data_IF_168181619481
#
_entry.id   IF_168181619481
#
_cell.length_a   1.000
_cell.length_b   1.000
_cell.length_c   1.000
_cell.angle_alpha   90.00
_cell.angle_beta   90.00
_cell.angle_gamma   90.00
#
_symmetry.space_group_name_H-M   'P 1'
#
loop_
_entity.id
_entity.type
_entity.pdbx_description
1 polymer ?
#
# COMPACT_ATOMS: atom_id res chain seq x y z
N UNK A 1 -28.22 -34.78 50.23
CA UNK A 1 -27.56 -33.82 51.04
C UNK A 1 -26.03 -34.10 51.37
N UNK A 2 -25.21 -34.14 50.28
CA UNK A 2 -23.79 -33.82 50.33
C UNK A 2 -22.96 -33.47 49.13
N UNK A 3 -22.70 -31.71 49.77
CA UNK A 3 -21.80 -31.22 48.85
C UNK A 3 -20.76 -31.57 49.41
N UNK A 4 -19.89 -31.66 48.16
CA UNK A 4 -18.12 -31.93 48.12
C UNK A 4 -18.07 -30.83 47.60
N UNK A 5 -17.21 -29.81 48.49
CA UNK A 5 -16.34 -28.61 47.76
C UNK A 5 -14.76 -28.61 47.92
N UNK A 6 -14.95 -27.90 46.24
CA UNK A 6 -14.19 -28.27 45.31
C UNK A 6 -13.66 -26.56 45.82
N UNK A 7 -12.51 -26.31 46.22
CA UNK A 7 -11.67 -25.12 46.44
C UNK A 7 -10.04 -25.07 46.27
N UNK A 8 -9.81 -24.40 45.55
CA UNK A 8 -8.59 -23.65 45.35
C UNK A 8 -7.10 -24.30 45.37
N UNK A 9 -6.83 -24.34 43.94
CA UNK A 9 -5.46 -24.65 43.36
C UNK A 9 -4.44 -23.43 43.35
N UNK A 10 -5.32 -22.26 42.76
CA UNK A 10 -4.85 -20.90 42.05
C UNK A 10 -3.84 -19.60 43.02
N UNK A 11 -3.87 -20.30 44.35
CA UNK A 11 -3.07 -19.43 45.46
C UNK A 11 -1.27 -19.64 45.13
N UNK A 12 -1.02 -20.80 45.17
CA UNK A 12 0.43 -21.29 45.05
C UNK A 12 1.67 -20.90 44.17
N UNK A 13 1.23 -20.43 42.76
CA UNK A 13 1.40 -19.81 41.64
C UNK A 13 2.36 -18.17 42.07
N UNK A 14 1.48 -17.44 42.86
CA UNK A 14 1.50 -16.12 42.79
C UNK A 14 2.81 -15.82 43.65
N UNK A 15 3.01 -16.53 45.26
CA UNK A 15 4.08 -16.60 45.91
C UNK A 15 5.30 -17.13 45.18
N UNK A 16 5.39 -18.19 44.78
CA UNK A 16 6.79 -17.99 43.80
C UNK A 16 7.26 -16.87 43.21
N UNK A 17 6.34 -16.49 42.51
CA UNK A 17 7.01 -14.77 41.14
C UNK A 17 7.33 -13.84 42.41
N UNK A 18 6.65 -13.39 43.54
CA UNK A 18 6.66 -12.43 44.40
C UNK A 18 7.99 -12.92 45.18
N UNK A 19 8.14 -14.19 46.01
CA UNK A 19 9.86 -14.46 46.78
C UNK A 19 10.70 -14.16 45.36
N UNK A 20 10.44 -14.68 44.32
CA UNK A 20 11.42 -14.79 43.47
C UNK A 20 12.00 -12.80 42.99
N UNK A 21 10.95 -11.75 42.90
CA UNK A 21 11.22 -10.85 42.87
C UNK A 21 12.02 -10.55 44.11
N UNK A 22 11.14 -10.42 45.29
CA UNK A 22 11.79 -9.72 46.91
C UNK A 22 13.10 -10.35 47.04
N UNK A 23 13.81 -11.21 46.54
CA UNK A 23 15.26 -12.11 46.38
C UNK A 23 16.40 -11.50 44.97
N UNK A 24 15.58 -11.02 44.23
CA UNK A 24 16.11 -10.49 43.28
C UNK A 24 16.69 -9.34 43.53
N UNK A 25 15.45 -8.24 44.22
CA UNK A 25 15.96 -7.06 44.45
C UNK A 25 16.60 -7.09 46.13
N UNK A 26 16.39 -7.88 46.47
CA UNK A 26 17.49 -7.68 48.48
C UNK A 26 19.19 -8.33 47.74
N UNK A 27 19.10 -9.34 46.53
CA UNK A 27 20.39 -9.35 45.99
C UNK A 27 21.43 -8.42 44.95
N UNK A 28 20.02 -7.52 44.29
CA UNK A 28 20.37 -6.59 43.42
C UNK A 28 20.87 -5.41 44.69
N UNK A 29 20.20 -5.23 45.96
CA UNK A 29 20.89 -3.51 46.46
C UNK A 29 22.13 -4.09 47.62
N UNK A 30 22.60 -4.94 47.63
CA UNK A 30 23.62 -5.53 48.52
C UNK A 30 25.04 -5.30 47.25
N UNK A 31 25.11 -5.46 46.12
CA UNK A 31 25.71 -5.24 44.90
C UNK A 31 26.03 -4.40 44.70
N UNK A 32 26.93 -3.13 44.64
CA UNK A 32 26.86 -1.79 43.78
C UNK A 32 27.28 -1.96 42.90
N UNK A 33 28.37 -2.84 42.44
CA UNK A 33 28.81 -2.75 40.92
C UNK A 33 27.97 -3.44 40.22
N UNK A 34 26.80 -4.24 40.31
CA UNK A 34 25.89 -4.81 39.63
C UNK A 34 25.07 -3.55 39.46
N UNK A 35 24.49 -3.07 40.37
CA UNK A 35 23.87 -1.59 40.59
C UNK A 35 24.18 -0.61 39.18
N UNK A 36 25.44 -0.66 39.46
CA UNK A 36 25.99 0.42 38.69
C UNK A 36 25.95 0.02 36.91
N UNK A 37 26.31 -1.29 36.61
CA UNK A 37 25.98 -2.03 35.46
C UNK A 37 24.82 -2.15 34.77
N UNK A 38 23.80 -2.25 35.97
CA UNK A 38 22.39 -2.27 35.50
C UNK A 38 21.86 -1.29 35.30
N UNK A 39 21.87 0.07 35.95
CA UNK A 39 21.70 1.49 35.49
C UNK A 39 22.10 1.88 34.38
N UNK A 40 23.59 1.40 34.02
CA UNK A 40 23.99 1.30 32.61
C UNK A 40 23.38 1.03 31.41
N UNK A 41 23.02 -0.42 31.48
CA UNK A 41 21.74 -1.05 30.76
C UNK A 41 21.04 -0.50 30.73
N UNK A 42 20.05 0.02 31.86
CA UNK A 42 18.81 0.44 31.68
C UNK A 42 18.83 1.78 31.20
N UNK A 43 19.62 2.69 30.90
CA UNK A 43 20.14 3.81 30.52
C UNK A 43 20.03 3.43 28.85
N UNK A 44 21.19 2.81 28.55
CA UNK A 44 21.85 2.83 27.17
C UNK A 44 20.81 1.87 26.14
N UNK A 45 20.07 0.26 27.21
CA UNK A 45 19.20 0.15 26.10
C UNK A 45 18.09 0.63 25.28
N UNK A 46 17.01 1.47 25.95
CA UNK A 46 16.10 2.29 25.56
C UNK A 46 17.33 3.50 24.50
N UNK A 47 17.83 3.93 24.97
CA UNK A 47 18.89 4.94 24.20
C UNK A 47 19.39 4.41 22.75
N UNK A 48 19.62 3.29 22.76
CA UNK A 48 19.94 2.08 21.50
C UNK A 48 18.82 1.98 20.85
N UNK A 49 18.01 1.73 21.54
CA UNK A 49 16.30 1.19 20.77
C UNK A 49 16.05 2.91 20.23
N UNK A 50 15.78 3.63 20.68
CA UNK A 50 15.39 5.14 20.35
C UNK A 50 16.35 5.32 19.35
N UNK A 51 17.51 5.27 18.79
CA UNK A 51 18.58 5.81 17.96
C UNK A 51 18.12 4.49 16.74
N UNK A 52 18.10 3.23 16.45
CA UNK A 52 17.91 2.48 15.69
C UNK A 52 16.45 2.20 15.31
N UNK A 53 15.18 3.51 16.09
CA UNK A 53 14.28 3.35 15.62
C UNK A 53 13.87 5.01 15.33
N UNK A 54 14.44 5.70 15.55
CA UNK A 54 14.35 6.85 15.03
C UNK A 54 14.69 7.70 14.40
N UNK A 55 15.95 7.95 15.10
CA UNK A 55 17.47 8.43 13.91
C UNK A 55 17.95 7.82 12.80
N UNK A 56 18.16 6.82 13.04
CA UNK A 56 18.54 6.27 11.73
C UNK A 56 17.37 6.27 10.28
N UNK A 57 16.33 5.79 10.26
CA UNK A 57 15.25 5.98 9.44
C UNK A 57 15.19 7.85 9.00
N UNK A 58 15.09 8.45 10.01
CA UNK A 58 14.92 9.71 9.66
C UNK A 58 16.47 10.26 8.97
N UNK A 59 17.40 10.03 9.08
CA UNK A 59 18.66 10.09 8.77
C UNK A 59 18.62 9.39 7.00
N UNK A 60 18.61 8.58 6.68
CA UNK A 60 18.39 7.66 5.76
C UNK A 60 17.59 7.75 4.83
N UNK A 61 16.71 8.52 4.71
CA UNK A 61 15.34 8.68 4.00
C UNK A 61 15.42 9.07 3.01
N UNK A 62 15.52 8.69 1.58
CA UNK A 62 15.34 8.46 0.27
C UNK A 62 13.95 8.55 -0.47
N UNK A 63 13.95 9.41 -0.84
CA UNK A 63 12.38 9.93 -0.97
C UNK A 63 11.94 8.83 -2.22
N UNK A 64 12.52 8.31 -3.17
CA UNK A 64 11.98 7.22 -4.46
C UNK A 64 13.48 6.50 -4.48
N UNK A 65 12.87 5.14 -5.13
CA UNK A 65 13.90 4.31 -6.05
C UNK A 65 13.40 4.38 -7.61
N UNK A 66 14.13 5.66 -7.61
CA UNK A 66 14.30 6.14 -9.40
C UNK A 66 15.67 5.18 -9.78
N UNK A 67 15.65 3.87 -9.60
CA UNK A 67 16.98 3.62 -10.25
C UNK A 67 17.13 3.87 -11.82
N UNK A 68 17.68 5.38 -11.82
CA UNK A 68 18.48 5.71 -13.24
C UNK A 68 19.83 4.57 -13.40
N UNK A 69 19.18 3.59 -14.57
CA UNK A 69 20.24 3.42 -15.30
C UNK A 69 20.54 4.59 -16.08
N UNK A 70 21.15 5.61 -15.40
CA UNK A 70 22.35 6.39 -16.15
C UNK A 70 23.93 5.75 -15.70
N UNK A 71 24.43 5.69 -16.76
CA UNK A 71 25.25 5.26 -17.63
C UNK A 71 26.38 6.48 -17.13
N UNK A 72 26.43 6.73 -15.90
CA UNK A 72 26.68 8.21 -15.06
C UNK A 72 28.97 8.09 -14.94
N UNK A 73 29.03 7.97 -16.04
CA UNK A 73 30.63 8.26 -15.93
C UNK A 73 30.54 9.80 -16.58
N UNK A 74 29.51 10.25 -16.17
CA UNK A 74 29.24 12.10 -16.67
C UNK A 74 28.93 12.64 -15.70
N UNK A 75 30.07 13.86 -15.40
CA UNK A 75 30.09 15.05 -14.59
C UNK A 75 29.75 14.69 -13.51
N UNK A 76 30.53 14.96 -12.58
CA UNK A 76 30.92 15.69 -11.34
C UNK A 76 30.51 16.84 -10.61
N UNK A 77 30.17 18.11 -11.62
CA UNK A 77 30.39 19.31 -12.12
C UNK A 77 28.39 19.76 -11.71
N UNK A 78 27.35 18.60 -11.45
CA UNK A 78 25.92 19.43 -11.43
C UNK A 78 25.31 19.01 -10.15
N UNK A 79 25.92 19.23 -9.41
CA UNK A 79 25.39 19.61 -7.98
C UNK A 79 25.63 20.86 -7.25
N UNK A 80 25.53 21.76 -7.95
CA UNK A 80 25.13 22.88 -7.40
C UNK A 80 23.65 23.30 -7.00
N UNK A 81 23.11 23.24 -6.30
CA UNK A 81 21.94 23.45 -5.57
C UNK A 81 21.58 24.60 -5.77
N UNK A 82 21.00 24.88 -6.94
CA UNK A 82 20.77 26.85 -7.14
C UNK A 82 19.50 26.89 -6.27
N UNK A 83 19.84 27.31 -5.34
CA UNK A 83 18.43 28.11 -4.46
C UNK A 83 17.73 28.95 -4.82
N UNK A 84 16.44 29.01 -5.63
CA UNK A 84 15.88 29.97 -6.40
C UNK A 84 15.39 31.02 -5.57
N UNK A 85 15.86 32.07 -5.58
CA UNK A 85 15.62 33.28 -5.13
C UNK A 85 13.84 33.00 -4.86
N UNK A 86 13.67 33.67 -3.79
CA UNK A 86 12.10 33.93 -3.32
C UNK A 86 11.06 34.17 -4.79
N UNK A 87 11.41 35.05 -4.97
CA UNK A 87 10.91 36.02 -6.57
C UNK A 87 10.74 34.84 -7.64
N UNK A 88 11.41 33.52 -7.87
CA UNK A 88 11.81 33.00 -8.86
C UNK A 88 11.04 31.19 -8.74
N UNK A 89 10.39 31.21 -7.25
CA UNK A 89 10.06 30.04 -6.90
C UNK A 89 8.59 29.79 -7.45
N UNK A 90 7.66 30.94 -8.11
CA UNK A 90 6.30 30.68 -8.54
C UNK A 90 6.45 30.52 -9.81
N UNK A 91 7.37 31.02 -10.91
CA UNK A 91 8.50 30.61 -12.25
C UNK A 91 8.27 28.88 -12.09
N UNK A 92 9.49 28.65 -11.42
CA UNK A 92 10.31 27.42 -11.33
C UNK A 92 8.61 26.37 -11.06
N UNK A 93 7.86 26.67 -10.03
CA UNK A 93 6.83 25.72 -10.22
C UNK A 93 5.66 25.68 -10.89
N UNK A 94 5.28 27.01 -11.63
CA UNK A 94 5.25 26.62 -12.92
C UNK A 94 5.39 25.99 -14.57
N UNK A 95 6.76 26.01 -14.13
CA UNK A 95 7.50 25.21 -15.36
C UNK A 95 7.42 23.93 -14.95
N UNK A 96 7.39 23.37 -13.71
CA UNK A 96 6.94 22.00 -13.18
C UNK A 96 6.30 21.14 -13.43
N UNK A 97 4.95 22.22 -13.24
CA UNK A 97 3.42 21.94 -13.41
C UNK A 97 3.24 21.76 -15.15
N UNK A 98 3.97 22.14 -16.12
CA UNK A 98 3.77 22.57 -17.09
C UNK A 98 4.93 21.02 -17.55
N UNK A 99 5.53 20.55 -17.59
CA UNK A 99 6.76 19.39 -17.82
C UNK A 99 5.64 18.37 -17.77
N UNK A 100 5.33 18.07 -16.26
CA UNK A 100 4.49 17.01 -15.80
C UNK A 100 3.33 17.14 -16.12
N UNK A 101 2.60 18.03 -17.11
CA UNK A 101 1.28 18.21 -17.94
C UNK A 101 2.11 17.39 -19.24
N UNK A 102 2.81 17.93 -19.75
CA UNK A 102 3.96 17.27 -20.98
C UNK A 102 3.85 15.67 -20.67
N UNK A 103 4.61 15.63 -19.86
CA UNK A 103 4.91 13.83 -19.81
C UNK A 103 3.47 13.38 -19.71
N UNK A 104 2.22 13.52 -19.10
CA UNK A 104 1.15 13.09 -18.79
C UNK A 104 0.56 12.69 -20.22
N UNK A 105 0.58 13.97 -20.88
CA UNK A 105 -0.31 13.91 -22.46
C UNK A 105 0.50 12.90 -23.71
N UNK A 106 1.95 13.28 -23.31
CA UNK A 106 3.02 11.91 -24.09
C UNK A 106 2.48 10.74 -24.06
N UNK A 107 2.77 10.35 -22.65
CA UNK A 107 2.11 8.98 -22.19
C UNK A 107 0.67 8.71 -22.78
N UNK A 108 -0.16 9.73 -22.38
CA UNK A 108 -1.63 9.26 -23.14
C UNK A 108 -1.43 8.97 -24.30
N UNK A 109 -0.77 9.91 -25.39
CA UNK A 109 -0.73 10.08 -26.60
C UNK A 109 -0.02 8.66 -27.35
N UNK A 110 0.97 8.36 -26.62
CA UNK A 110 1.69 7.05 -26.80
C UNK A 110 0.83 5.67 -26.24
N UNK A 111 -0.16 5.28 -25.52
CA UNK A 111 -0.72 4.27 -25.09
C UNK A 111 -2.09 4.60 -25.86
N UNK A 112 -2.40 5.57 -26.54
CA UNK A 112 -3.49 5.69 -27.44
C UNK A 112 -3.40 4.87 -28.67
N UNK A 113 -1.86 5.48 -29.16
CA UNK A 113 -1.42 4.46 -30.46
C UNK A 113 -1.25 3.23 -30.34
N UNK A 114 -0.82 2.39 -28.87
CA UNK A 114 -1.12 1.43 -28.96
C UNK A 114 -2.07 0.26 -29.04
N UNK A 115 -3.15 1.24 -28.92
CA UNK A 115 -4.30 0.48 -28.86
C UNK A 115 -4.41 -0.48 -27.88
N UNK A 116 -4.02 0.11 -26.45
CA UNK A 116 -3.90 -0.22 -25.06
C UNK A 116 -5.31 -0.08 -24.17
N UNK A 117 -5.74 -0.94 -23.27
CA UNK A 117 -6.76 -0.12 -22.15
C UNK A 117 -5.71 -0.05 -20.76
N UNK A 118 -5.92 1.04 -20.27
CA UNK A 118 -4.96 1.49 -19.11
C UNK A 118 -5.90 2.50 -18.39
N UNK A 119 -5.51 2.54 -17.19
CA UNK A 119 -5.98 3.49 -15.97
C UNK A 119 -5.24 5.09 -16.05
N UNK A 120 -6.16 5.69 -15.65
CA UNK A 120 -6.07 7.00 -15.64
C UNK A 120 -6.79 7.54 -14.30
N UNK A 121 -5.54 7.54 -13.65
CA UNK A 121 -5.44 8.24 -12.30
C UNK A 121 -5.78 9.95 -11.71
N UNK A 122 -6.83 10.09 -11.96
CA UNK A 122 -6.63 11.92 -11.50
C UNK A 122 -6.89 12.14 -10.40
N UNK A 123 -6.25 12.48 -9.08
CA UNK A 123 -6.16 12.93 -8.12
C UNK A 123 -6.48 13.94 -7.33
N UNK A 124 -6.40 15.16 -8.60
CA UNK A 124 -6.78 16.49 -8.54
C UNK A 124 -8.87 16.29 -8.84
N UNK A 125 -8.93 15.64 -9.86
CA UNK A 125 -10.50 15.47 -9.94
C UNK A 125 -11.09 14.30 -8.96
N UNK A 126 -10.15 13.71 -7.89
CA UNK A 126 -10.87 12.56 -7.54
C UNK A 126 -11.31 11.97 -8.45
N UNK A 127 -10.85 10.81 -9.57
CA UNK A 127 -11.69 10.23 -10.30
C UNK A 127 -10.12 9.12 -11.05
N UNK A 128 -10.82 7.55 -11.42
CA UNK A 128 -10.26 6.74 -11.92
C UNK A 128 -10.84 6.77 -13.53
N UNK A 129 -10.32 6.46 -14.19
CA UNK A 129 -11.15 6.50 -15.24
C UNK A 129 -10.02 5.15 -16.09
N UNK A 130 -10.91 4.74 -16.54
CA UNK A 130 -10.40 3.48 -17.80
C UNK A 130 -10.53 4.27 -18.83
N UNK A 131 -9.34 3.98 -19.81
CA UNK A 131 -9.34 4.56 -21.10
C UNK A 131 -8.51 3.44 -22.13
N UNK A 132 -9.43 3.31 -23.24
CA UNK A 132 -9.11 3.12 -24.68
C UNK A 132 -8.70 3.94 -25.63
N UNK A 133 -7.73 3.70 -26.30
CA UNK A 133 -7.21 4.52 -27.45
C UNK A 133 -7.26 6.10 -27.35
N UNK A 134 -7.38 6.61 -26.04
CA UNK A 134 -7.33 8.00 -25.35
C UNK A 134 -8.93 8.08 -24.96
N UNK A 135 -10.04 7.47 -25.34
CA UNK A 135 -11.40 7.59 -24.97
C UNK A 135 -11.86 6.84 -23.52
N UNK A 136 -12.20 7.58 -22.56
CA UNK A 136 -12.55 7.09 -21.53
C UNK A 136 -13.74 6.54 -21.55
N UNK A 137 -13.69 5.25 -21.26
CA UNK A 137 -14.71 4.16 -21.39
C UNK A 137 -15.77 4.07 -20.24
N UNK A 138 -14.61 4.37 -19.31
CA UNK A 138 -15.77 3.93 -17.88
C UNK A 138 -15.05 4.61 -16.51
N UNK A 139 -15.85 5.83 -16.08
CA UNK A 139 -15.65 6.44 -15.05
C UNK A 139 -15.95 6.67 -13.93
N UNK A 140 -15.02 6.23 -12.60
CA UNK A 140 -15.46 6.16 -11.63
C UNK A 140 -15.22 7.00 -10.67
N UNK A 141 -16.02 7.82 -9.86
CA UNK A 141 -15.51 8.69 -8.55
C UNK A 141 -14.77 8.09 -7.15
N UNK A 142 -13.55 8.58 -6.95
CA UNK A 142 -12.61 8.38 -6.03
C UNK A 142 -13.21 9.00 -4.71
N UNK A 143 -14.18 7.95 -3.78
CA UNK A 143 -14.60 9.09 -2.53
C UNK A 143 -13.87 9.70 -1.77
N UNK A 144 -12.59 9.22 -1.68
CA UNK A 144 -11.49 9.42 -0.59
C UNK A 144 -10.15 8.49 -1.09
N UNK A 145 -8.98 9.32 -0.89
CA UNK A 145 -7.69 8.65 -1.14
C UNK A 145 -6.51 9.20 0.04
N UNK A 146 -5.45 8.37 0.17
CA UNK A 146 -4.66 8.76 0.62
C UNK A 146 -3.68 7.75 0.33
N UNK A 147 -2.41 8.50 0.19
CA UNK A 147 -0.84 8.63 -0.40
C UNK A 147 0.16 8.21 0.69
N UNK A 148 1.01 7.23 0.10
CA UNK A 148 1.80 6.97 1.78
C UNK A 148 3.12 8.50 1.64
N UNK A 149 3.48 8.50 2.67
CA UNK A 149 4.30 10.24 3.06
C UNK A 149 5.70 10.09 1.69
N UNK A 150 6.11 9.12 1.22
CA UNK A 150 6.95 9.06 0.62
C UNK A 150 6.92 9.87 -0.16
N UNK A 151 5.48 9.71 -1.18
CA UNK A 151 4.84 10.52 -2.25
C UNK A 151 5.13 11.61 -1.55
N UNK A 152 4.35 12.39 -0.34
CA UNK A 152 4.51 13.68 -0.37
C UNK A 152 5.56 14.84 0.35
N UNK A 153 7.00 13.70 0.62
CA UNK A 153 7.98 13.89 0.71
C UNK A 153 9.31 14.02 -0.45
N UNK A 154 8.81 13.65 -1.51
CA UNK A 154 9.51 13.60 -2.72
C UNK A 154 10.13 15.01 -3.39
N UNK A 155 11.87 14.79 -3.44
CA UNK A 155 12.19 15.98 -4.06
C UNK A 155 10.76 16.29 -5.76
N UNK A 156 10.98 17.18 -6.49
CA UNK A 156 9.91 16.84 -7.15
C UNK A 156 9.90 16.87 -8.76
N UNK A 157 12.03 16.71 -8.98
CA UNK A 157 13.26 15.93 -9.90
C UNK A 157 12.36 14.58 -9.95
N UNK A 158 13.06 14.03 -8.80
CA UNK A 158 12.71 12.49 -8.77
C UNK A 158 11.37 11.92 -9.47
N UNK A 159 10.09 12.70 -8.69
CA UNK A 159 8.21 12.78 -8.93
C UNK A 159 8.15 12.81 -10.57
N UNK A 160 8.82 13.91 -10.85
CA UNK A 160 8.75 13.82 -12.54
C UNK A 160 9.42 12.59 -12.99
N UNK A 161 10.75 12.41 -12.87
CA UNK A 161 10.86 11.25 -13.45
C UNK A 161 10.10 9.98 -12.91
N UNK A 162 10.19 9.69 -12.43
CA UNK A 162 9.11 8.77 -11.49
C UNK A 162 7.77 9.10 -12.33
N UNK A 163 7.28 9.84 -12.53
CA UNK A 163 6.06 9.76 -13.80
C UNK A 163 5.98 9.45 -14.97
N UNK A 164 7.49 9.75 -15.55
CA UNK A 164 7.53 10.14 -17.12
C UNK A 164 7.36 9.11 -17.64
N UNK A 165 7.13 7.92 -17.25
CA UNK A 165 7.03 6.56 -18.07
C UNK A 165 5.62 6.12 -17.58
N UNK A 166 4.65 5.53 -18.68
CA UNK A 166 3.69 4.77 -18.06
C UNK A 166 3.79 3.35 -16.98
N UNK A 167 3.33 2.97 -15.81
CA UNK A 167 3.28 2.45 -15.14
C UNK A 167 2.77 0.94 -16.23
N UNK A 168 3.27 -0.02 -15.68
CA UNK A 168 3.12 -1.81 -16.11
C UNK A 168 2.78 -2.12 -15.04
N UNK A 169 1.26 -2.69 -15.14
CA UNK A 169 0.56 -3.91 -14.35
C UNK A 169 1.52 -5.13 -14.06
N UNK A 170 1.97 -5.33 -12.97
CA UNK A 170 2.94 -6.56 -12.68
C UNK A 170 2.01 -7.95 -12.30
N UNK A 171 1.02 -7.47 -11.08
CA UNK A 171 0.30 -8.52 -10.58
C UNK A 171 -0.84 -7.72 -10.11
N UNK A 172 -1.77 -8.57 -9.41
CA UNK A 172 -3.08 -8.51 -8.57
C UNK A 172 -3.19 -9.39 -7.33
N UNK A 173 -3.81 -8.90 -6.75
CA UNK A 173 -4.35 -9.42 -5.41
C UNK A 173 -6.21 -9.21 -4.99
N UNK A 174 -7.00 -9.91 -5.26
CA UNK A 174 -8.70 -9.25 -5.36
C UNK A 174 -9.29 -10.28 -4.94
N UNK A 175 -10.34 -9.98 -3.56
CA UNK A 175 -11.62 -11.05 -2.73
C UNK A 175 -12.43 -11.67 -4.44
N UNK A 176 -12.39 -10.70 -5.46
CA UNK A 176 -13.66 -10.97 -6.69
C UNK A 176 -12.67 -11.78 -7.78
N UNK A 177 -13.42 -12.86 -8.85
CA UNK A 177 -12.65 -12.72 -10.05
C UNK A 177 -12.80 -11.80 -11.16
N UNK A 178 -12.24 -11.73 -11.92
CA UNK A 178 -12.12 -10.69 -12.82
C UNK A 178 -13.41 -11.11 -13.67
N UNK A 179 -13.58 -12.62 -14.56
CA UNK A 179 -14.78 -12.84 -15.42
C UNK A 179 -15.26 -13.98 -14.20
N UNK A 180 -16.90 -13.92 -13.89
CA UNK A 180 -17.35 -14.40 -12.72
C UNK A 180 -18.05 -15.98 -13.53
N UNK A 181 -17.32 -17.17 -13.22
CA UNK A 181 -17.26 -18.36 -13.61
C UNK A 181 -18.76 -18.83 -13.12
N UNK A 182 -19.98 -19.33 -13.54
CA UNK A 182 -21.23 -19.92 -13.54
C UNK A 182 -20.87 -21.37 -13.20
N UNK A 183 -20.80 -22.16 -12.22
CA UNK A 183 -20.59 -23.75 -12.19
C UNK A 183 -22.32 -24.28 -12.47
N UNK A 184 -22.79 -24.50 -13.21
CA UNK A 184 -24.48 -24.72 -13.41
C UNK A 184 -24.30 -26.57 -13.72
N UNK A 185 -25.05 -26.68 -12.94
CA UNK A 185 -24.72 -28.29 -12.67
C UNK A 185 -25.78 -28.78 -14.19
N UNK A 186 -25.61 -29.82 -15.03
CA UNK A 186 -25.60 -30.53 -16.12
C UNK A 186 -27.52 -30.82 -15.11
N UNK A 187 -28.60 -30.43 -16.05
CA UNK A 187 -29.88 -30.97 -15.69
C UNK A 187 -29.59 -32.34 -16.15
N UNK A 188 -30.55 -33.32 -15.44
CA UNK A 188 -30.24 -34.83 -15.60
C UNK A 188 -31.68 -35.28 -16.10
N UNK A 189 -32.73 -34.70 -16.50
CA UNK A 189 -33.84 -34.99 -17.38
C UNK A 189 -34.24 -33.24 -18.22
N UNK A 190 -35.27 -33.72 -18.84
CA UNK A 190 -35.58 -32.44 -20.23
C UNK A 190 -36.51 -31.73 -19.09
N UNK A 191 -37.13 -32.56 -18.35
CA UNK A 191 -38.54 -32.22 -17.68
C UNK A 191 -37.85 -31.26 -16.33
N UNK A 192 -36.56 -31.52 -15.81
CA UNK A 192 -35.92 -30.49 -14.84
C UNK A 192 -35.68 -29.27 -15.61
N UNK A 193 -34.97 -29.89 -16.94
CA UNK A 193 -34.49 -28.03 -17.73
C UNK A 193 -35.61 -27.45 -17.92
N UNK A 194 -37.21 -27.50 -17.70
CA UNK A 194 -37.96 -26.76 -17.96
C UNK A 194 -38.98 -26.03 -16.56
N UNK A 195 -37.97 -26.49 -15.99
CA UNK A 195 -38.48 -26.03 -14.57
C UNK A 195 -36.93 -24.95 -13.52
N UNK A 196 -36.14 -24.83 -14.70
CA UNK A 196 -35.21 -23.96 -14.39
C UNK A 196 -35.69 -22.58 -14.47
N UNK A 197 -35.98 -21.31 -13.57
CA UNK A 197 -35.85 -20.13 -13.66
C UNK A 197 -34.84 -19.59 -14.75
N UNK A 198 -35.15 -19.20 -15.72
CA UNK A 198 -34.51 -18.33 -16.82
C UNK A 198 -34.39 -17.15 -16.31
N UNK A 199 -34.51 -16.70 -14.77
CA UNK A 199 -34.61 -15.27 -14.35
C UNK A 199 -32.45 -14.90 -14.45
N UNK A 200 -32.51 -14.01 -15.64
CA UNK A 200 -30.73 -13.49 -15.18
C UNK A 200 -30.54 -13.52 -13.94
N UNK A 201 -29.56 -13.98 -14.03
CA UNK A 201 -28.58 -14.15 -12.58
C UNK A 201 -28.21 -12.91 -11.54
N UNK A 202 -28.40 -12.95 -10.22
CA UNK A 202 -28.55 -11.45 -9.49
C UNK A 202 -26.85 -11.87 -9.00
N UNK A 203 -26.26 -10.56 -9.44
CA UNK A 203 -24.76 -10.36 -9.29
C UNK A 203 -24.25 -10.64 -8.04
N UNK A 204 -23.19 -11.77 -7.98
CA UNK A 204 -22.60 -11.87 -6.96
C UNK A 204 -22.36 -11.15 -5.59
N UNK A 205 -22.93 -10.78 -4.65
CA UNK A 205 -23.09 -9.67 -3.91
C UNK A 205 -21.43 -9.82 -2.73
N UNK A 206 -20.61 -9.85 -3.46
CA UNK A 206 -19.45 -10.30 -2.59
C UNK A 206 -18.60 -9.12 -2.55
N UNK A 207 -18.18 -8.58 -1.28
CA UNK A 207 -17.18 -7.99 -0.61
C UNK A 207 -15.65 -7.52 -1.62
N UNK A 208 -15.49 -6.07 -2.50
CA UNK A 208 -14.93 -6.26 -3.52
C UNK A 208 -13.57 -5.31 -3.21
N UNK A 209 -12.74 -5.71 -2.86
CA UNK A 209 -11.01 -5.39 -2.13
C UNK A 209 -9.95 -5.90 -3.35
N UNK A 210 -9.68 -4.98 -3.52
CA UNK A 210 -7.86 -5.21 -4.37
C UNK A 210 -6.89 -4.78 -4.65
N UNK A 211 -5.88 -4.64 -4.55
CA UNK A 211 -4.56 -4.56 -5.04
C UNK A 211 -3.90 -4.54 -5.73
N UNK A 212 -3.59 -3.93 -6.99
CA UNK A 212 -2.71 -3.51 -8.11
C UNK A 212 -1.35 -3.78 -7.53
N UNK A 213 -0.37 -4.33 -8.28
CA UNK A 213 0.80 -4.11 -8.15
C UNK A 213 1.60 -3.63 -9.31
N UNK A 214 1.98 -2.50 -9.67
CA UNK A 214 3.08 -2.06 -10.50
C UNK A 214 4.52 -1.85 -10.47
N UNK A 215 4.87 -1.83 -11.72
CA UNK A 215 5.93 -1.34 -11.78
C UNK A 215 6.76 -0.18 -10.65
N UNK A 216 8.24 0.44 -10.69
CA UNK A 216 8.66 1.20 -10.06
C UNK A 216 7.92 1.44 -8.60
N UNK A 217 7.81 0.22 -8.15
CA UNK A 217 7.17 -0.21 -6.70
C UNK A 217 6.16 0.81 -6.51
N UNK A 218 5.37 0.92 -7.60
CA UNK A 218 3.91 1.69 -7.27
C UNK A 218 2.77 0.57 -6.84
N UNK A 219 1.97 0.71 -5.93
CA UNK A 219 1.18 0.13 -5.12
C UNK A 219 0.08 0.94 -5.01
N UNK A 220 -1.76 -0.03 -5.92
CA UNK A 220 -2.50 0.87 -5.66
C UNK A 220 -3.13 -0.10 -5.07
N UNK A 221 -3.91 -0.19 -3.77
CA UNK A 221 -5.05 -0.42 -2.97
C UNK A 221 -6.20 -0.02 -3.51
N UNK A 222 -7.57 -0.76 -3.67
CA UNK A 222 -8.93 -0.45 -3.49
C UNK A 222 -9.61 -1.12 -2.96
N UNK A 223 -10.18 -0.27 -1.76
CA UNK A 223 -11.65 -0.53 -0.93
C UNK A 223 -12.63 -0.25 -0.89
N UNK A 224 -13.43 -0.88 -1.03
CA UNK A 224 -15.31 0.19 -1.27
C UNK A 224 -15.31 0.46 0.08
N UNK A 225 -16.31 1.40 0.16
CA UNK A 225 -16.80 2.21 1.01
C UNK A 225 -18.15 1.22 1.96
N UNK A 226 -19.22 0.85 1.36
CA UNK A 226 -19.75 0.32 1.76
C UNK A 226 -19.94 -1.12 3.06
N UNK A 227 -20.77 -0.80 3.85
CA UNK A 227 -20.52 -1.95 4.99
C UNK A 227 -20.43 -3.01 4.43
N UNK A 228 -19.54 -3.52 4.97
CA UNK A 228 -19.32 -5.60 4.86
C UNK A 228 -20.50 -6.22 5.77
N UNK A 229 -20.67 -7.06 5.24
CA UNK A 229 -21.16 -7.74 5.88
C UNK A 229 -21.13 -9.05 7.00
N UNK A 230 -21.32 -9.36 8.15
CA UNK A 230 -20.43 -10.68 8.56
C UNK A 230 -20.37 -11.65 8.04
N UNK A 231 -20.78 -12.23 6.64
CA UNK A 231 -20.70 -13.15 5.94
C UNK A 231 -19.03 -12.92 5.54
N UNK A 232 -18.66 -11.67 4.96
CA UNK A 232 -17.60 -11.49 4.00
C UNK A 232 -16.35 -11.17 4.97
N UNK A 233 -16.09 -11.27 6.45
CA UNK A 233 -15.18 -10.60 7.06
C UNK A 233 -13.96 -11.65 7.04
N UNK A 234 -14.35 -12.76 6.67
CA UNK A 234 -13.50 -13.45 6.17
C UNK A 234 -12.53 -13.47 5.10
N UNK A 235 -13.27 -12.75 3.75
CA UNK A 235 -12.85 -12.94 2.48
C UNK A 235 -11.86 -11.35 2.79
N UNK A 236 -12.24 -10.53 3.92
CA UNK A 236 -11.43 -9.38 3.51
C UNK A 236 -10.38 -9.89 4.52
N UNK A 237 -10.55 -10.29 5.80
CA UNK A 237 -9.03 -10.58 6.21
C UNK A 237 -7.90 -11.64 5.96
N UNK A 238 -8.09 -12.32 4.83
CA UNK A 238 -7.68 -13.20 3.99
C UNK A 238 -6.91 -12.38 2.91
N UNK A 239 -7.96 -11.26 2.31
CA UNK A 239 -6.68 -10.22 1.69
C UNK A 239 -5.96 -9.44 2.48
N UNK A 240 -6.35 -9.25 3.20
CA UNK A 240 -5.90 -8.63 4.39
C UNK A 240 -4.31 -9.04 4.81
N UNK A 241 -3.95 -10.27 4.86
CA UNK A 241 -3.39 -11.26 4.97
C UNK A 241 -2.17 -11.18 3.68
N UNK A 242 -2.93 -11.45 2.72
CA UNK A 242 -1.99 -11.37 1.21
C UNK A 242 -1.28 -10.16 1.29
N UNK A 243 -2.29 -9.19 1.55
CA UNK A 243 -1.97 -7.54 1.25
C UNK A 243 -0.80 -7.09 2.81
N UNK A 244 -0.78 -7.59 3.43
CA UNK A 244 0.11 -7.49 4.59
C UNK A 244 1.82 -8.26 4.00
N UNK A 245 1.70 -9.38 3.08
CA UNK A 245 3.05 -10.16 2.98
C UNK A 245 3.51 -9.13 1.99
N UNK A 246 2.97 -8.22 1.24
CA UNK A 246 3.48 -7.24 0.05
C UNK A 246 4.45 -6.45 0.90
N UNK A 247 4.43 -5.89 2.24
CA UNK A 247 4.99 -5.11 2.79
C UNK A 247 5.44 -6.21 4.30
N UNK A 248 5.47 -7.29 4.28
CA UNK A 248 6.00 -8.09 5.44
C UNK A 248 7.89 -8.14 5.31
N UNK A 249 8.35 -7.63 6.27
CA UNK A 249 9.74 -7.83 5.84
C UNK A 249 10.09 -8.66 7.77
N UNK A 250 11.08 -9.25 7.09
CA UNK A 250 11.79 -9.57 8.36
C UNK A 250 12.62 -8.83 9.31
N UNK A 251 12.28 -9.11 10.92
CA UNK A 251 13.02 -8.08 11.66
C UNK A 251 14.53 -7.95 11.13
N UNK A 252 15.06 -9.15 10.76
CA UNK A 252 16.82 -8.66 10.47
C UNK A 252 16.73 -7.52 9.30
N UNK A 253 15.58 -8.15 8.21
CA UNK A 253 16.12 -6.60 7.22
C UNK A 253 15.28 -5.07 7.74
N UNK A 254 14.40 -5.84 8.65
CA UNK A 254 13.93 -3.75 8.92
C UNK A 254 15.05 -3.20 10.04
N UNK A 255 15.90 -4.11 11.14
CA UNK A 255 17.35 -3.92 11.09
C UNK A 255 18.29 -3.16 10.53
N UNK A 256 18.89 -3.89 9.44
CA UNK A 256 19.92 -3.70 8.60
C UNK A 256 19.65 -3.11 7.65
N UNK A 257 18.53 -2.67 7.05
CA UNK A 257 18.05 -2.25 6.49
C UNK A 257 16.58 -1.40 6.69
N UNK A 258 16.36 -0.20 7.89
CA UNK A 258 15.38 0.77 8.56
C UNK A 258 14.34 1.09 6.89
N UNK A 259 15.27 1.66 6.01
CA UNK A 259 14.86 2.04 4.80
C UNK A 259 15.12 1.63 3.71
N UNK A 260 14.71 0.72 3.15
CA UNK A 260 14.74 -0.04 1.67
C UNK A 260 14.60 1.18 0.57
N UNK A 261 15.78 1.36 -0.20
CA UNK A 261 14.88 2.22 -1.33
C UNK A 261 13.82 1.32 -1.81
N UNK A 262 13.95 0.08 -2.01
CA UNK A 262 12.59 -0.60 -2.79
C UNK A 262 11.42 -0.77 -1.28
N UNK A 263 11.60 -0.24 -0.95
CA UNK A 263 9.87 0.24 -0.40
C UNK A 263 8.78 0.30 -0.90
N UNK A 264 7.80 -0.39 -1.36
CA UNK A 264 6.40 0.25 -2.42
C UNK A 264 5.60 1.44 -1.88
N UNK A 265 5.59 2.27 -3.17
CA UNK A 265 4.86 3.59 -3.11
C UNK A 265 3.51 3.30 -2.72
N UNK A 266 2.81 3.46 -1.75
CA UNK A 266 1.65 2.98 -1.62
C UNK A 266 0.65 4.36 -1.77
N UNK A 267 -0.75 4.08 -2.59
CA UNK A 267 -2.08 4.69 -2.95
C UNK A 267 -2.74 4.08 -3.02
N UNK A 268 -3.79 4.52 -1.44
CA UNK A 268 -5.32 3.93 -1.15
C UNK A 268 -6.39 4.76 -1.67
N UNK A 269 -7.11 4.40 -2.25
CA UNK A 269 -8.72 4.36 -2.82
C UNK A 269 -9.76 4.18 -2.34
N UNK A 270 -10.44 4.84 -2.17
CA UNK A 270 -11.77 3.95 -2.14
C UNK A 270 -12.78 4.77 -2.42
N UNK A 271 -13.85 3.54 -3.20
CA UNK A 271 -14.87 4.01 -3.97
C UNK A 271 -15.71 3.26 -3.50
N UNK A 272 -17.43 3.76 -5.05
CA UNK A 272 -18.42 2.56 -4.60
C UNK A 272 -18.14 0.73 -5.34
N UNK A 273 -18.65 -0.42 -4.54
CA UNK A 273 -18.82 -1.27 -4.43
C UNK A 273 -18.39 -1.60 -6.48
N UNK A 274 -19.77 -1.01 -6.33
CA UNK A 274 -20.29 -1.08 -8.26
C UNK A 274 -18.77 -0.63 -9.34
N UNK A 275 -18.33 0.61 -9.39
CA UNK A 275 -17.14 1.49 -9.29
C UNK A 275 -16.59 0.55 -9.34
N UNK A 276 -15.53 -0.47 -8.16
CA UNK A 276 -14.49 -1.07 -7.72
C UNK A 276 -14.38 -2.68 -8.60
N UNK A 277 -15.65 -2.88 -8.51
CA UNK A 277 -15.65 -4.29 -9.52
C UNK A 277 -15.69 -4.20 -10.91
N UNK A 278 -16.46 -3.22 -11.31
CA UNK A 278 -16.75 -2.86 -12.65
C UNK A 278 -14.77 -2.66 -13.38
N UNK A 279 -14.30 -1.50 -12.80
CA UNK A 279 -12.84 -1.61 -12.91
C UNK A 279 -12.30 -2.35 -12.68
N UNK A 280 -12.14 -3.50 -11.94
CA UNK A 280 -11.56 -4.76 -11.80
C UNK A 280 -11.92 -5.73 -12.58
N UNK A 281 -13.02 -6.00 -13.10
CA UNK A 281 -13.23 -6.80 -13.92
C UNK A 281 -13.22 -6.14 -15.81
N UNK A 282 -12.89 -4.71 -15.44
CA UNK A 282 -11.98 -3.80 -17.22
C UNK A 282 -10.25 -4.15 -17.28
N UNK A 283 -9.96 -4.50 -16.11
CA UNK A 283 -8.89 -4.53 -16.50
C UNK A 283 -8.18 -6.04 -17.07
N UNK A 284 -7.58 -6.05 -17.54
CA UNK A 284 -6.59 -7.03 -19.01
C UNK A 284 -5.62 -7.12 -17.77
N UNK A 285 -5.43 -8.86 -17.82
CA UNK A 285 -4.42 -9.50 -17.20
C UNK A 285 -3.24 -8.86 -16.82
N UNK A 286 -1.90 -9.21 -16.07
CA UNK A 286 -1.09 -8.74 -15.53
C UNK A 286 -0.03 -8.31 -16.62
N UNK A 287 0.17 -8.31 -17.82
CA UNK A 287 1.09 -7.64 -18.54
C UNK A 287 0.80 -6.57 -19.29
N UNK A 288 -0.95 -6.46 -19.80
CA UNK A 288 -1.26 -5.17 -20.93
C UNK A 288 -1.81 -4.27 -20.26
N UNK A 289 -2.16 -4.14 -18.80
CA UNK A 289 -2.72 -2.99 -18.42
C UNK A 289 -1.83 -1.79 -17.78
N UNK A 290 -1.91 -0.79 -17.97
CA UNK A 290 -0.77 0.59 -18.23
C UNK A 290 -1.70 1.61 -17.19
N UNK A 291 -1.08 2.35 -16.76
CA UNK A 291 -1.54 3.53 -15.51
C UNK A 291 -0.61 4.39 -15.93
N UNK A 292 -1.56 5.70 -15.84
CA UNK A 292 -0.76 6.79 -15.53
C UNK A 292 -1.62 8.06 -14.85
N UNK A 293 -0.80 8.73 -14.49
CA UNK A 293 -1.17 9.32 -12.92
C UNK A 293 -1.25 10.85 -13.34
N UNK A 294 -2.54 11.94 -13.43
CA UNK A 294 -2.10 13.14 -13.55
C UNK A 294 -1.84 13.66 -12.39
N UNK A 295 -1.14 14.31 -12.41
CA UNK A 295 -0.04 15.07 -11.21
C UNK A 295 -1.57 15.79 -10.16
N UNK A 296 -1.24 16.27 -9.00
CA UNK A 296 -2.09 17.09 -8.39
C UNK A 296 -1.59 18.81 -8.41
N UNK A 297 -2.22 19.14 -9.12
CA UNK A 297 -1.89 21.13 -9.30
C UNK A 297 -1.80 21.45 -7.78
N UNK A 298 -0.63 21.85 -7.30
CA UNK A 298 0.05 22.25 -6.20
C UNK A 298 -0.46 23.84 -6.04
N UNK A 299 -1.22 24.31 -6.56
CA UNK A 299 -2.25 25.61 -6.03
C UNK A 299 -2.94 25.67 -4.84
N UNK A 300 -2.56 24.37 -3.99
CA UNK A 300 -2.61 25.43 -2.63
C UNK A 300 -1.18 25.34 -1.65
#
# INVERSE_FOLDING_TARGET
MNSFSQKDSNGQHTDKQQNAILWFFSWFIRRPGMQLLFLIIAITLPAIIIALTVLIPAAAFSPMPVKAESNDKADSTLTKKVEATADQHPLYLNILNKEQKLSFFQNRLELARQDSIYLVLNLQDSVLDIEIKGLPVQRCKIQSYNASSRLKAAQHEDLQKWLETPFTLQGEISTIPKVPVLLVDAPKDTTEAAKLPKKPMEPEKTAVFFTLLFDKNLVIEIEQTETILPEEEGLMLNYQHRFDSIFSRTLMQKITQPMPQQLPIHIKLRMNEGDARAIYRSIPHSKYAKLIINPLDESM
#
